data_IF_214007045128
#
_entry.id   IF_214007045128
#
_cell.length_a   1.000
_cell.length_b   1.000
_cell.length_c   1.000
_cell.angle_alpha   90.00
_cell.angle_beta   90.00
_cell.angle_gamma   90.00
#
_symmetry.space_group_name_H-M   'P 1'
#
loop_
_entity.id
_entity.type
_entity.pdbx_description
1 polymer ?
#
# COMPACT_ATOMS: atom_id res chain seq x y z
N UNK A 1 -0.80 -6.26 -13.24
CA UNK A 1 -0.46 -4.69 -13.18
C UNK A 1 -1.71 -4.13 -12.70
N UNK A 2 -1.82 -2.80 -11.70
CA UNK A 2 -2.65 -1.92 -11.54
C UNK A 2 -3.31 -1.55 -13.11
N UNK A 3 -4.46 -1.03 -13.31
CA UNK A 3 -4.99 0.02 -14.07
C UNK A 3 -4.45 1.48 -13.26
N UNK A 4 -3.92 2.08 -14.59
CA UNK A 4 -2.54 3.04 -14.27
C UNK A 4 -3.57 4.43 -13.89
N UNK A 5 -3.63 4.80 -12.92
CA UNK A 5 -4.16 6.34 -12.51
C UNK A 5 -5.70 5.98 -12.89
N UNK A 6 -5.99 4.96 -12.55
CA UNK A 6 -7.58 4.48 -12.37
C UNK A 6 -7.71 3.64 -10.40
N UNK A 7 -8.36 4.41 -9.85
CA UNK A 7 -8.36 3.75 -8.65
C UNK A 7 -9.60 3.00 -8.54
N UNK A 8 -10.47 2.91 -8.97
CA UNK A 8 -12.04 2.25 -9.03
C UNK A 8 -11.64 0.74 -9.77
N UNK A 9 -11.03 0.84 -11.02
CA UNK A 9 -10.49 -0.30 -11.95
C UNK A 9 -9.46 -0.94 -11.14
N UNK A 10 -8.54 -0.51 -10.37
CA UNK A 10 -7.41 -0.82 -9.47
C UNK A 10 -8.16 -1.81 -8.57
N UNK A 11 -8.94 -1.23 -8.12
CA UNK A 11 -9.46 -1.81 -6.57
C UNK A 11 -10.51 -3.24 -7.03
N UNK A 12 -11.22 -2.94 -8.02
CA UNK A 12 -12.43 -3.81 -8.37
C UNK A 12 -11.27 -5.05 -8.78
N UNK A 13 -9.91 -4.98 -9.60
CA UNK A 13 -9.22 -5.95 -10.06
C UNK A 13 -8.57 -6.54 -9.02
N UNK A 14 -8.12 -5.90 -7.56
CA UNK A 14 -7.58 -6.02 -6.38
C UNK A 14 -8.77 -7.47 -6.01
N UNK A 15 -10.22 -7.19 -5.58
CA UNK A 15 -10.87 -7.61 -5.11
C UNK A 15 -10.98 -9.08 -5.87
N UNK A 16 -10.98 -8.88 -7.67
CA UNK A 16 -10.69 -9.96 -8.48
C UNK A 16 -9.69 -11.26 -8.04
N UNK A 17 -8.88 -10.37 -8.04
CA UNK A 17 -7.38 -11.16 -7.55
C UNK A 17 -7.15 -11.79 -6.17
N UNK A 18 -7.86 -11.13 -5.47
CA UNK A 18 -8.25 -11.47 -3.91
C UNK A 18 -9.47 -13.32 -4.29
N UNK A 19 -10.31 -12.58 -4.76
CA UNK A 19 -11.24 -13.86 -5.20
C UNK A 19 -10.57 -15.05 -5.58
N UNK A 20 -9.71 -14.67 -6.64
CA UNK A 20 -8.63 -16.16 -7.53
C UNK A 20 -7.84 -16.38 -6.72
N UNK A 21 -7.13 -16.02 -5.76
CA UNK A 21 -6.00 -16.37 -4.83
C UNK A 21 -6.67 -17.25 -3.63
N UNK A 22 -7.49 -17.02 -3.24
CA UNK A 22 -8.84 -17.52 -2.06
C UNK A 22 -8.90 -19.12 -2.84
N UNK A 23 -9.84 -18.85 -4.27
CA UNK A 23 -10.10 -20.23 -4.53
C UNK A 23 -8.86 -21.22 -4.72
N UNK A 24 -7.91 -20.46 -5.15
CA UNK A 24 -6.12 -21.26 -5.00
C UNK A 24 -5.84 -21.69 -4.10
N UNK A 25 -6.63 -21.68 -2.83
CA UNK A 25 -6.05 -21.84 -1.25
C UNK A 25 -5.13 -21.17 -0.83
N UNK A 26 -5.24 -19.84 -1.03
CA UNK A 26 -3.94 -19.05 -0.60
C UNK A 26 -4.77 -18.53 0.69
N UNK A 27 -3.64 -18.49 2.21
CA UNK A 27 -4.12 -17.57 3.43
C UNK A 27 -3.87 -16.40 3.24
N UNK A 28 -3.10 -15.86 2.53
CA UNK A 28 -2.44 -14.25 2.25
C UNK A 28 -1.99 -13.67 0.52
N UNK A 29 -2.91 -12.47 0.48
CA UNK A 29 -2.35 -11.74 -0.68
C UNK A 29 -1.84 -10.80 -0.68
N UNK A 30 -0.51 -10.65 -1.15
CA UNK A 30 -0.07 -9.91 -1.09
C UNK A 30 0.26 -9.22 -2.57
N UNK A 31 -0.10 -7.86 -2.60
CA UNK A 31 -0.15 -7.09 -3.73
C UNK A 31 1.05 -6.04 -4.03
N UNK A 32 1.39 -5.90 -5.01
CA UNK A 32 3.37 -5.12 -5.06
C UNK A 32 3.00 -3.46 -4.43
N UNK A 33 3.98 -2.45 -3.98
CA UNK A 33 4.64 -1.26 -3.90
C UNK A 33 3.30 -0.40 -4.81
N UNK A 34 2.47 0.03 -4.14
CA UNK A 34 1.46 1.53 -4.27
C UNK A 34 0.24 0.90 -5.63
N UNK A 35 0.33 -0.54 -5.76
CA UNK A 35 -0.47 -1.46 -6.83
C UNK A 35 -1.70 -0.41 -6.75
N UNK A 36 -2.32 0.21 -5.93
CA UNK A 36 -3.54 0.93 -6.17
C UNK A 36 -3.00 2.70 -6.56
N UNK A 37 -3.75 3.05 -7.51
CA UNK A 37 -3.52 3.97 -8.20
C UNK A 37 -2.02 4.11 -9.20
N UNK A 38 -0.91 3.05 -9.00
CA UNK A 38 0.49 2.89 -9.82
C UNK A 38 1.39 3.74 -9.03
N UNK A 39 2.81 3.09 -9.86
CA UNK A 39 4.37 3.59 -9.03
C UNK A 39 4.02 5.16 -10.36
N UNK A 40 4.84 6.44 -9.98
CA UNK A 40 5.18 7.29 -10.21
C UNK A 40 6.44 7.55 -11.47
N UNK A 41 6.35 6.86 -12.32
CA UNK A 41 7.38 6.18 -13.69
C UNK A 41 7.90 7.91 -14.50
N UNK A 42 7.40 8.33 -14.32
CA UNK A 42 7.24 9.63 -14.76
C UNK A 42 8.64 10.38 -14.15
N UNK A 43 8.66 10.33 -12.66
CA UNK A 43 9.83 10.80 -11.74
C UNK A 43 11.34 10.40 -12.18
N UNK A 44 11.39 9.44 -12.86
CA UNK A 44 12.57 8.68 -13.56
C UNK A 44 12.85 8.98 -15.08
N UNK A 45 12.09 9.80 -15.51
CA UNK A 45 12.12 9.70 -17.26
C UNK A 45 11.46 11.16 -18.05
N UNK A 46 11.48 11.84 -16.74
CA UNK A 46 10.97 13.50 -17.01
C UNK A 46 11.52 14.44 -15.94
N UNK A 47 11.41 15.39 -16.48
CA UNK A 47 11.82 16.99 -15.15
C UNK A 47 10.66 16.77 -14.53
N UNK A 48 10.29 17.49 -13.27
CA UNK A 48 9.69 17.40 -12.64
C UNK A 48 8.64 18.55 -12.83
N UNK A 49 8.92 19.56 -13.27
CA UNK A 49 7.99 20.52 -14.64
C UNK A 49 7.06 19.64 -15.36
N UNK A 50 7.89 18.27 -16.25
CA UNK A 50 6.66 18.15 -16.97
C UNK A 50 6.17 16.76 -16.64
N UNK A 51 6.62 16.33 -15.03
CA UNK A 51 5.98 15.47 -14.07
C UNK A 51 4.60 15.89 -13.58
N UNK A 52 4.79 17.37 -13.35
CA UNK A 52 3.50 17.90 -12.95
C UNK A 52 1.86 17.82 -12.90
N UNK A 53 1.67 17.58 -14.21
CA UNK A 53 0.43 17.04 -14.75
C UNK A 53 -0.04 15.41 -14.38
N UNK A 54 1.20 14.99 -14.27
CA UNK A 54 0.71 13.77 -13.47
C UNK A 54 1.07 12.62 -12.22
N UNK A 55 1.99 14.28 -11.37
CA UNK A 55 1.81 14.04 -10.16
C UNK A 55 0.00 14.66 -9.60
N UNK A 56 0.08 15.24 -10.22
CA UNK A 56 -1.97 16.01 -10.08
C UNK A 56 -2.87 14.88 -10.17
N UNK A 57 -2.84 13.85 -11.61
CA UNK A 57 -3.68 12.84 -11.30
C UNK A 57 -3.31 11.81 -10.45
N UNK A 58 -2.23 11.95 -9.99
CA UNK A 58 -1.74 10.35 -8.91
C UNK A 58 -2.13 11.42 -7.55
N UNK A 59 -2.21 12.33 -7.15
CA UNK A 59 -2.86 13.32 -6.21
C UNK A 59 -4.43 13.01 -6.09
N UNK A 60 -4.97 13.05 -7.61
CA UNK A 60 -6.70 12.87 -7.08
C UNK A 60 -6.72 11.34 -7.55
N UNK A 61 -6.26 10.35 -7.64
CA UNK A 61 -6.24 9.03 -7.61
C UNK A 61 -5.71 8.08 -6.24
N UNK A 62 -5.19 9.09 -5.38
CA UNK A 62 -4.57 8.56 -4.30
C UNK A 62 -5.64 8.58 -3.30
N UNK A 63 -6.02 7.53 -2.40
CA UNK A 63 -7.29 7.00 -1.25
C UNK A 63 -6.54 7.60 0.01
N UNK A 64 -7.86 8.17 1.05
CA UNK A 64 -7.58 8.27 2.29
C UNK A 64 -7.45 7.26 2.97
N UNK A 65 -7.33 6.60 4.00
CA UNK A 65 -7.13 5.54 4.96
C UNK A 65 -7.41 6.05 6.63
N UNK A 66 -8.57 5.54 7.04
CA UNK A 66 -9.69 4.51 6.29
C UNK A 66 -10.77 5.30 4.99
N UNK A 67 -10.81 4.90 3.96
CA UNK A 67 -11.90 4.99 2.81
C UNK A 67 -12.36 3.52 2.37
N UNK A 68 -13.14 4.08 1.43
CA UNK A 68 -14.34 3.64 0.94
C UNK A 68 -13.61 2.62 -0.17
N UNK A 69 -12.37 2.47 -0.53
CA UNK A 69 -11.43 2.23 -1.34
C UNK A 69 -10.71 0.48 -0.14
N UNK A 70 -10.18 1.04 0.64
CA UNK A 70 -9.74 0.31 1.83
C UNK A 70 -11.27 -0.55 2.53
N UNK A 71 -12.45 -0.25 2.23
CA UNK A 71 -13.38 -0.91 2.67
C UNK A 71 -13.55 -2.07 1.55
N UNK A 72 -13.98 -1.70 0.55
CA UNK A 72 -14.21 -2.82 -0.57
C UNK A 72 -13.45 -3.69 -0.48
N UNK A 73 -11.72 -3.86 -0.42
CA UNK A 73 -11.14 -4.37 -0.48
C UNK A 73 -10.82 -5.29 1.13
N UNK A 74 -11.30 -4.42 2.25
CA UNK A 74 -11.54 -5.59 3.81
C UNK A 74 -12.50 -6.41 2.99
N UNK A 75 -13.85 -5.73 2.56
CA UNK A 75 -14.79 -6.79 2.03
C UNK A 75 -14.60 -7.90 1.23
N UNK A 76 -13.97 -8.01 0.24
CA UNK A 76 -13.36 -9.11 -0.22
C UNK A 76 -12.63 -10.12 0.71
N UNK A 77 -11.69 -8.82 1.58
CA UNK A 77 -10.73 -10.54 2.34
C UNK A 77 -11.52 -11.11 3.31
N UNK A 78 -12.68 -10.34 4.02
CA UNK A 78 -13.63 -11.02 4.75
C UNK A 78 -14.53 -11.83 4.11
N UNK A 79 -14.82 -11.79 2.57
CA UNK A 79 -15.71 -12.69 1.92
C UNK A 79 -14.84 -13.69 1.84
N UNK A 80 -13.63 -13.54 1.51
CA UNK A 80 -12.96 -15.27 1.18
C UNK A 80 -11.97 -15.30 2.20
N UNK A 81 -12.33 -14.61 3.43
CA UNK A 81 -11.04 -15.37 4.55
C UNK A 81 -10.03 -15.29 4.49
N UNK A 82 -9.50 -14.18 4.24
CA UNK A 82 -7.89 -14.37 3.57
C UNK A 82 -7.44 -13.50 4.37
N UNK A 83 -5.82 -12.66 4.77
CA UNK A 83 -5.33 -11.71 4.64
C UNK A 83 -4.74 -11.09 3.54
N UNK A 84 -4.72 -9.51 3.58
CA UNK A 84 -4.38 -8.66 2.24
C UNK A 84 -3.80 -7.92 2.80
N UNK A 85 -2.43 -8.09 2.28
CA UNK A 85 -1.32 -7.01 2.40
C UNK A 85 -0.97 -5.96 0.76
N UNK A 86 -1.92 -5.02 0.41
CA UNK A 86 -1.79 -3.81 -0.71
C UNK A 86 -1.02 -2.24 -0.35
N UNK A 87 -0.47 -2.20 -1.60
CA UNK A 87 0.37 -1.29 -1.73
C UNK A 87 -0.74 -0.46 -2.20
N UNK A 88 -0.67 0.96 -1.60
CA UNK A 88 -1.27 2.54 -2.28
C UNK A 88 -0.78 3.19 -2.23
N UNK A 89 -1.20 4.45 -3.26
CA UNK A 89 -0.90 6.29 -2.79
C UNK A 89 -1.95 6.52 -1.47
N UNK A 90 -1.33 6.90 -0.10
CA UNK A 90 -2.53 7.35 0.63
C UNK A 90 -2.31 8.71 0.46
N UNK A 91 -3.36 9.34 0.52
CA UNK A 91 -3.52 11.07 0.29
C UNK A 91 -3.89 11.62 1.78
N UNK A 92 -3.05 12.48 2.44
CA UNK A 92 -3.09 12.79 3.73
C UNK A 92 -4.25 13.47 3.82
N UNK A 93 -4.67 13.99 5.00
CA UNK A 93 -6.08 14.37 5.25
C UNK A 93 -5.80 15.76 5.70
N UNK A 94 -4.93 16.47 6.22
CA UNK A 94 -3.94 17.76 6.57
C UNK A 94 -2.99 17.91 5.53
N UNK A 95 -2.76 17.91 4.52
CA UNK A 95 -2.14 18.22 3.94
C UNK A 95 -2.34 18.42 2.06
N UNK A 96 -2.85 19.23 1.56
CA UNK A 96 -3.09 19.24 0.04
C UNK A 96 -1.77 18.95 -0.39
N UNK A 97 -1.85 18.02 -1.75
CA UNK A 97 -0.94 17.47 -2.51
C UNK A 97 -0.06 16.79 -1.76
N UNK A 98 -0.24 16.13 -0.17
CA UNK A 98 1.08 15.55 0.70
C UNK A 98 0.08 14.11 0.13
N UNK A 99 1.12 12.65 -0.41
CA UNK A 99 0.59 11.58 -0.55
C UNK A 99 1.87 10.72 -0.30
N UNK A 100 1.69 9.60 0.41
CA UNK A 100 2.49 8.66 1.31
C UNK A 100 2.19 7.22 -0.23
N UNK A 101 3.70 6.46 0.72
CA UNK A 101 3.22 5.05 -0.21
C UNK A 101 3.43 4.81 1.03
N UNK A 102 2.55 3.52 0.98
CA UNK A 102 1.05 3.20 2.18
C UNK A 102 1.16 1.41 2.08
N UNK A 103 1.47 0.80 2.67
CA UNK A 103 1.34 -0.91 2.80
C UNK A 103 0.38 -0.69 3.54
N UNK A 104 -0.95 -1.36 3.52
CA UNK A 104 -2.19 -1.70 3.89
C UNK A 104 -2.35 -3.37 4.67
N UNK A 105 -2.53 -3.55 5.44
CA UNK A 105 -2.54 -4.83 6.28
C UNK A 105 -4.23 -4.83 6.45
N UNK A 106 -4.81 -6.15 6.22
CA UNK A 106 -5.83 -6.34 6.08
C UNK A 106 -6.29 -7.58 6.64
N UNK A 107 -6.85 -8.07 7.90
CA UNK A 107 -7.51 -9.79 8.16
C UNK A 107 -8.35 -10.10 7.81
N UNK A 108 -8.45 -11.64 7.88
CA UNK A 108 -9.35 -12.41 7.22
C UNK A 108 -11.06 -12.16 7.62
N UNK A 109 -11.21 -11.41 8.85
CA UNK A 109 -12.54 -10.72 8.97
C UNK A 109 -12.87 -9.47 8.72
N UNK A 110 -12.06 -8.62 7.53
CA UNK A 110 -12.30 -7.53 6.85
C UNK A 110 -11.72 -6.17 7.83
N UNK A 111 -10.73 -6.94 8.77
CA UNK A 111 -10.42 -5.91 10.14
C UNK A 111 -9.23 -5.36 9.21
N UNK A 112 -9.23 -3.69 9.02
CA UNK A 112 -7.62 -3.25 9.07
C UNK A 112 -6.77 -3.51 10.35
N UNK A 113 -5.94 -4.11 9.76
CA UNK A 113 -4.90 -4.66 11.25
C UNK A 113 -4.01 -3.41 11.58
N UNK A 114 -3.73 -2.56 10.45
CA UNK A 114 -3.19 -1.70 10.59
C UNK A 114 -2.23 -0.95 9.02
N UNK A 115 -1.21 -0.09 9.17
CA UNK A 115 -0.95 0.47 7.63
C UNK A 115 0.37 0.74 8.01
N UNK A 116 1.24 0.83 7.26
CA UNK A 116 3.06 1.59 6.88
C UNK A 116 3.37 2.32 6.08
N UNK A 117 3.59 3.42 6.74
CA UNK A 117 3.87 4.44 5.35
C UNK A 117 5.62 4.27 5.31
N UNK A 118 5.97 4.09 4.35
CA UNK A 118 7.25 3.63 3.46
C UNK A 118 8.24 4.68 4.46
N UNK A 119 9.19 4.93 5.25
CA UNK A 119 9.78 5.57 6.52
C UNK A 119 10.33 6.27 5.26
N UNK A 120 11.13 6.45 4.25
CA UNK A 120 12.06 6.91 3.34
C UNK A 120 11.56 6.68 1.70
N UNK A 121 11.03 7.40 1.17
CA UNK A 121 10.76 7.37 -0.03
C UNK A 121 12.42 7.32 -0.83
N UNK A 122 12.78 6.22 -1.82
CA UNK A 122 14.05 6.11 -2.54
C UNK A 122 13.93 6.97 -3.52
N UNK A 123 15.45 7.65 -3.46
CA UNK A 123 15.65 8.91 -4.72
C UNK A 123 14.81 9.32 -5.22
N UNK A 124 14.48 8.98 -6.67
CA UNK A 124 13.38 10.29 -7.51
C UNK A 124 11.82 10.09 -6.96
N UNK A 125 11.75 8.94 -5.89
CA UNK A 125 9.87 8.92 -5.29
C UNK A 125 10.21 9.91 -4.39
N UNK A 126 11.42 10.45 -3.46
CA UNK A 126 11.14 11.83 -3.07
C UNK A 126 10.10 12.85 -3.87
N UNK A 127 10.32 13.73 -5.07
CA UNK A 127 9.43 13.73 -6.07
C UNK A 127 7.53 14.01 -5.70
N UNK A 128 7.30 12.75 -5.31
CA UNK A 128 6.36 11.94 -5.69
C UNK A 128 5.67 12.24 -3.49
N UNK A 129 6.30 11.42 -2.95
CA UNK A 129 6.19 10.80 -1.53
C UNK A 129 6.65 11.47 -0.60
N UNK A 130 5.91 11.80 0.91
CA UNK A 130 6.42 12.54 1.77
C UNK A 130 7.19 11.35 3.03
N UNK A 131 7.96 11.36 3.37
CA UNK A 131 8.53 10.89 4.45
C UNK A 131 6.99 10.04 5.50
N UNK A 132 7.09 8.63 5.92
CA UNK A 132 6.68 7.87 6.82
C UNK A 132 7.54 8.18 8.53
N UNK A 133 7.10 7.09 9.11
CA UNK A 133 7.46 7.39 10.60
C UNK A 133 7.76 6.28 11.20
N UNK A 134 8.39 6.31 11.86
CA UNK A 134 8.80 4.78 12.82
C UNK A 134 7.71 4.03 13.64
N UNK A 135 6.42 5.06 13.44
CA UNK A 135 5.28 4.11 14.74
C UNK A 135 4.35 3.44 14.13
N UNK A 136 4.34 2.71 12.80
CA UNK A 136 3.99 2.08 12.08
C UNK A 136 5.16 0.73 11.75
N UNK A 137 5.59 0.57 12.31
CA UNK A 137 6.51 -0.66 12.68
C UNK A 137 6.05 -1.73 13.49
N UNK A 138 5.19 -2.56 12.80
CA UNK A 138 4.61 -3.14 13.85
C UNK A 138 4.43 -4.72 13.17
N UNK A 139 4.28 -5.61 13.84
CA UNK A 139 4.33 -6.93 13.53
C UNK A 139 2.77 -7.56 14.14
N UNK A 140 1.86 -7.87 13.43
CA UNK A 140 0.96 -8.51 13.95
C UNK A 140 0.42 -9.58 13.80
N UNK A 141 -0.31 -10.11 15.01
CA UNK A 141 -0.07 -11.55 15.38
C UNK A 141 -1.08 -11.88 14.46
N UNK A 142 -1.47 -13.01 13.90
CA UNK A 142 -2.23 -13.69 12.91
C UNK A 142 -2.80 -15.37 12.55
N UNK A 143 -3.45 -15.62 12.42
CA UNK A 143 -3.78 -17.34 12.65
C UNK A 143 -2.95 -17.95 11.67
N UNK A 144 -2.30 -17.20 10.71
CA UNK A 144 -1.40 -17.68 9.65
C UNK A 144 0.24 -17.35 10.55
N UNK A 145 0.75 -17.10 11.47
CA UNK A 145 1.65 -16.35 11.76
C UNK A 145 2.05 -15.05 12.16
N UNK A 146 3.15 -14.97 12.81
CA UNK A 146 3.25 -12.88 12.75
C UNK A 146 3.56 -12.59 11.31
N UNK A 147 2.63 -11.52 10.97
CA UNK A 147 2.47 -10.59 9.69
C UNK A 147 3.56 -9.26 9.85
N UNK A 148 4.49 -8.72 9.51
CA UNK A 148 5.06 -7.57 9.42
C UNK A 148 4.93 -7.20 7.63
N UNK A 149 5.63 -5.88 7.36
CA UNK A 149 5.74 -5.43 5.89
C UNK A 149 6.27 -4.40 5.65
N UNK A 150 6.89 -4.12 4.67
CA UNK A 150 8.04 -3.60 4.35
C UNK A 150 7.79 -3.27 2.79
N UNK A 151 8.32 -1.74 2.52
CA UNK A 151 8.06 -1.85 1.30
C UNK A 151 9.29 -1.25 0.74
N UNK A 152 9.59 -2.26 -0.49
CA UNK A 152 10.54 -1.94 -1.42
C UNK A 152 12.14 -2.15 -0.86
N UNK A 153 12.73 -0.62 -1.53
CA UNK A 153 14.28 -0.85 -0.46
C UNK A 153 14.52 -0.51 1.09
N UNK A 154 13.38 -0.61 1.52
CA UNK A 154 13.15 -0.80 3.26
C UNK A 154 13.71 -1.88 3.30
N UNK A 155 13.25 -2.59 2.96
CA UNK A 155 13.72 -4.36 3.48
C UNK A 155 15.45 -4.17 3.28
N UNK A 156 16.14 -3.55 2.51
CA UNK A 156 17.57 -3.43 3.09
C UNK A 156 17.86 -2.75 4.19
N UNK A 157 16.93 -1.98 4.95
CA UNK A 157 17.14 -1.03 5.98
C UNK A 157 17.00 -1.78 7.10
N UNK A 158 18.40 -2.20 8.00
CA UNK A 158 18.97 -2.86 8.89
C UNK A 158 18.07 -2.58 9.85
N UNK A 159 18.05 -1.45 10.09
CA UNK A 159 16.92 -0.57 11.82
C UNK A 159 15.49 -1.11 11.48
N UNK A 160 14.62 -1.14 10.07
CA UNK A 160 13.78 -1.22 9.92
C UNK A 160 13.03 -2.86 10.12
N UNK A 161 13.74 -3.67 9.26
CA UNK A 161 14.17 -4.70 9.94
C UNK A 161 14.38 -5.96 11.00
N UNK A 162 14.94 -5.31 11.67
CA UNK A 162 15.56 -5.24 13.28
C UNK A 162 14.17 -5.25 14.07
N UNK A 163 13.97 -3.75 13.52
CA UNK A 163 12.86 -3.32 14.90
C UNK A 163 11.28 -4.26 14.60
N UNK A 164 10.85 -4.77 13.35
CA UNK A 164 10.39 -5.79 12.91
C UNK A 164 10.07 -7.72 13.97
N UNK A 165 11.57 -7.59 12.86
CA UNK A 165 12.53 -9.35 13.76
C UNK A 165 12.00 -9.16 15.01
N UNK A 166 12.58 -8.15 16.28
CA UNK A 166 12.78 -8.02 17.28
C UNK A 166 11.07 -8.34 18.49
N UNK A 167 9.75 -8.19 17.34
CA UNK A 167 8.58 -8.75 17.81
C UNK A 167 8.37 -9.69 17.19
N UNK A 168 9.17 -10.40 17.13
CA UNK A 168 9.17 -12.20 17.09
C UNK A 168 8.92 -12.36 15.60
#
# INVERSE_FOLDING_TARGET
SPVFLDTDATVDKVCLLIEEAAANGASLVAFPEVFVAGYPYWNWMMTSVQGSPWFEKLCRSAIEIPGPEIQRIAQAAKNHGVHVVVGVNERSRTGIGTIYNTLVIIGPDGRLLGRHRKLVPTWAEKLTWANGDGSSLRVYDTAIGKLGALACGENTNTLARFSLLAQG
#
